data_IF_659133814471
#
_entry.id   IF_659133814471
#
_cell.length_a   1.000
_cell.length_b   1.000
_cell.length_c   1.000
_cell.angle_alpha   90.00
_cell.angle_beta   90.00
_cell.angle_gamma   90.00
#
_symmetry.space_group_name_H-M   'P 1'
#
loop_
_entity.id
_entity.type
_entity.pdbx_description
1 polymer ?
#
# COMPACT_ATOMS: atom_id res chain seq x y z
N UNK A 1 2.63 -27.01 0.66
CA UNK A 1 3.28 -25.67 0.55
C UNK A 1 4.01 -26.12 -0.81
N UNK A 2 3.74 -26.55 -2.19
CA UNK A 2 4.24 -26.64 -3.05
C UNK A 2 3.61 -26.42 -4.46
N UNK A 3 3.08 -25.19 -4.94
CA UNK A 3 1.88 -25.03 -5.86
C UNK A 3 1.65 -23.58 -6.40
N UNK A 4 2.58 -22.72 -5.74
CA UNK A 4 2.65 -21.50 -6.80
C UNK A 4 4.02 -20.73 -6.90
N UNK A 5 4.69 -21.84 -7.75
CA UNK A 5 5.86 -21.04 -8.20
C UNK A 5 5.65 -20.32 -9.44
N UNK A 6 5.50 -19.27 -10.03
CA UNK A 6 5.44 -18.92 -11.70
C UNK A 6 6.91 -19.38 -12.56
N UNK A 7 6.93 -20.22 -12.84
CA UNK A 7 8.15 -20.24 -14.19
C UNK A 7 7.78 -19.34 -15.11
N UNK A 8 9.05 -18.51 -14.92
CA UNK A 8 9.07 -17.12 -15.80
C UNK A 8 9.03 -17.85 -17.35
N UNK A 9 8.82 -17.84 -18.55
CA UNK A 9 8.92 -18.31 -19.61
C UNK A 9 10.38 -17.87 -20.45
N UNK A 10 11.62 -19.03 -20.39
CA UNK A 10 12.56 -19.15 -21.12
C UNK A 10 12.51 -18.72 -22.45
N UNK A 11 13.32 -17.55 -23.15
CA UNK A 11 12.85 -17.15 -24.43
C UNK A 11 14.13 -17.88 -25.01
N UNK A 12 14.11 -18.92 -26.05
CA UNK A 12 14.98 -19.67 -26.64
C UNK A 12 15.02 -18.69 -27.87
N UNK A 13 17.08 -18.73 -27.79
CA UNK A 13 17.25 -17.92 -29.21
C UNK A 13 18.35 -19.01 -29.23
N UNK A 14 18.49 -19.90 -30.34
CA UNK A 14 19.30 -20.71 -30.89
C UNK A 14 19.18 -20.52 -32.76
N UNK A 15 19.88 -19.83 -33.35
CA UNK A 15 20.69 -19.68 -34.63
C UNK A 15 21.17 -20.78 -35.11
N UNK A 16 21.26 -21.70 -35.65
CA UNK A 16 22.14 -22.45 -36.50
C UNK A 16 21.85 -23.67 -36.86
N UNK A 17 21.53 -23.83 -38.55
CA UNK A 17 22.01 -25.34 -38.90
C UNK A 17 22.52 -26.42 -38.87
N UNK A 18 21.24 -27.33 -39.17
CA UNK A 18 21.51 -28.49 -40.00
C UNK A 18 20.43 -29.82 -39.95
N UNK A 19 19.89 -30.08 -41.25
CA UNK A 19 19.26 -31.04 -41.94
C UNK A 19 19.40 -32.72 -41.68
N UNK A 20 18.23 -33.10 -41.54
CA UNK A 20 18.31 -34.87 -40.69
C UNK A 20 18.15 -35.90 -41.76
N UNK A 21 18.33 -37.31 -40.89
CA UNK A 21 17.90 -38.21 -41.46
C UNK A 21 17.18 -38.91 -41.05
N UNK A 22 16.17 -39.80 -42.21
CA UNK A 22 15.12 -40.63 -41.61
C UNK A 22 15.13 -42.16 -40.92
N UNK A 23 14.12 -42.54 -40.32
CA UNK A 23 13.79 -44.06 -40.55
C UNK A 23 12.29 -43.88 -40.33
N UNK A 24 11.64 -45.10 -40.67
CA UNK A 24 10.11 -45.34 -40.68
C UNK A 24 9.36 -46.36 -40.03
N UNK A 25 8.34 -46.42 -39.09
CA UNK A 25 7.61 -47.65 -38.49
C UNK A 25 6.40 -47.24 -38.21
N UNK A 26 5.71 -48.34 -39.12
CA UNK A 26 4.07 -47.99 -39.21
C UNK A 26 3.28 -48.68 -38.59
N UNK A 27 1.95 -47.80 -38.45
CA UNK A 27 1.01 -48.70 -37.01
C UNK A 27 0.13 -49.53 -37.38
N UNK A 28 -0.19 -50.19 -36.61
CA UNK A 28 -1.49 -51.12 -36.63
C UNK A 28 -2.40 -51.44 -35.54
N UNK A 29 -4.09 -50.83 -36.13
CA UNK A 29 -5.33 -51.33 -35.75
C UNK A 29 -5.89 -52.14 -34.54
N UNK A 30 -7.29 -52.32 -34.02
CA UNK A 30 -8.26 -52.86 -33.73
C UNK A 30 -7.89 -53.11 -32.18
N UNK A 31 -9.32 -52.59 -31.46
CA UNK A 31 -10.42 -52.96 -31.51
C UNK A 31 -11.31 -51.96 -30.58
N UNK A 32 -12.77 -51.17 -30.41
CA UNK A 32 -14.15 -50.94 -30.80
C UNK A 32 -14.43 -52.18 -29.06
N UNK A 33 -15.03 -51.16 -28.32
CA UNK A 33 -16.39 -51.51 -27.92
C UNK A 33 -17.06 -50.19 -27.19
N UNK A 34 -17.83 -49.39 -27.91
CA UNK A 34 -19.74 -49.47 -27.90
C UNK A 34 -20.00 -49.58 -26.38
N UNK A 35 -20.56 -48.89 -25.78
CA UNK A 35 -21.94 -47.62 -26.18
C UNK A 35 -22.06 -46.62 -25.42
N UNK A 36 -22.37 -46.05 -26.31
CA UNK A 36 -23.99 -44.91 -26.39
C UNK A 36 -24.87 -44.73 -24.91
N UNK A 37 -25.06 -43.92 -24.64
CA UNK A 37 -26.18 -42.79 -24.78
C UNK A 37 -26.31 -41.31 -24.29
N UNK A 38 -26.56 -40.45 -25.02
CA UNK A 38 -27.00 -39.11 -25.07
C UNK A 38 -28.47 -38.62 -25.31
N UNK A 39 -28.76 -37.28 -25.54
CA UNK A 39 -29.41 -36.71 -24.28
C UNK A 39 -31.20 -36.57 -25.10
N UNK A 40 -31.94 -35.42 -23.85
CA UNK A 40 -33.04 -34.55 -24.38
C UNK A 40 -33.82 -34.12 -23.32
N UNK A 41 -33.71 -33.16 -22.80
CA UNK A 41 -34.67 -31.91 -22.96
C UNK A 41 -35.85 -32.17 -22.37
N UNK A 42 -36.93 -31.00 -21.56
CA UNK A 42 -37.46 -30.23 -21.54
C UNK A 42 -39.16 -30.72 -20.60
N UNK A 43 -39.05 -29.57 -19.47
CA UNK A 43 -40.61 -28.88 -19.32
C UNK A 43 -41.13 -29.18 -18.23
N UNK A 44 -41.18 -27.97 -17.13
CA UNK A 44 -42.10 -27.23 -16.67
C UNK A 44 -43.33 -28.01 -15.68
N UNK A 45 -43.54 -27.56 -14.49
CA UNK A 45 -43.82 -26.18 -13.95
C UNK A 45 -44.55 -26.84 -12.47
N UNK A 46 -44.28 -25.64 -11.22
CA UNK A 46 -44.88 -25.20 -10.19
C UNK A 46 -45.68 -25.67 -9.43
N UNK A 47 -45.64 -26.11 -8.02
CA UNK A 47 -46.75 -25.29 -7.41
C UNK A 47 -46.12 -24.78 -6.06
N UNK A 48 -46.44 -23.75 -5.35
CA UNK A 48 -46.17 -22.86 -4.23
C UNK A 48 -46.32 -23.61 -2.83
N UNK A 49 -45.93 -22.97 -2.04
CA UNK A 49 -46.27 -23.00 -0.39
C UNK A 49 -46.11 -21.63 0.08
N UNK A 50 -46.49 -20.26 0.33
CA UNK A 50 -46.65 -19.37 1.41
C UNK A 50 -46.94 -19.53 2.68
N UNK A 51 -46.44 -18.68 3.14
CA UNK A 51 -46.96 -17.47 4.25
C UNK A 51 -45.82 -16.77 4.89
N UNK A 52 -45.82 -15.78 5.18
CA UNK A 52 -46.77 -14.58 5.84
C UNK A 52 -45.87 -14.43 7.40
N UNK A 53 -45.76 -13.55 8.23
CA UNK A 53 -46.13 -11.60 7.57
C UNK A 53 -45.43 -11.08 8.74
N UNK A 54 -45.73 -9.27 8.55
CA UNK A 54 -45.26 -8.49 9.62
C UNK A 54 -44.39 -7.36 9.85
N UNK A 55 -44.21 -6.50 9.05
CA UNK A 55 -43.65 -5.10 9.39
C UNK A 55 -44.73 -4.30 10.37
N UNK A 56 -44.35 -3.21 11.48
CA UNK A 56 -44.50 -2.01 10.76
C UNK A 56 -44.01 -0.77 11.05
N UNK A 57 -43.69 0.16 9.96
CA UNK A 57 -43.21 1.43 9.13
C UNK A 57 -43.27 2.70 10.73
N UNK A 58 -42.06 3.05 10.95
CA UNK A 58 -41.88 4.66 11.82
C UNK A 58 -41.25 5.72 10.91
N UNK A 59 -41.90 6.80 10.88
CA UNK A 59 -41.95 8.14 10.00
C UNK A 59 -40.85 9.01 10.63
N UNK A 60 -41.05 10.37 9.80
CA UNK A 60 -40.62 12.00 10.01
C UNK A 60 -39.15 11.73 10.63
N UNK A 61 -38.45 13.23 10.45
CA UNK A 61 -38.76 14.12 9.74
C UNK A 61 -37.84 14.54 8.76
N UNK A 62 -38.00 15.55 7.81
CA UNK A 62 -36.43 16.70 6.97
C UNK A 62 -36.92 17.95 8.08
N UNK A 63 -35.46 18.23 8.09
CA UNK A 63 -35.55 20.07 8.14
C UNK A 63 -34.41 20.36 7.25
N UNK A 64 -34.63 21.06 6.29
CA UNK A 64 -34.19 22.02 5.73
C UNK A 64 -34.26 23.10 6.35
N UNK A 65 -33.25 24.42 6.15
CA UNK A 65 -33.13 25.43 6.36
C UNK A 65 -31.65 26.41 5.45
N UNK A 66 -31.65 27.02 5.43
CA UNK A 66 -31.74 27.55 3.67
C UNK A 66 -30.32 28.81 3.41
N UNK A 67 -29.79 29.11 2.10
CA UNK A 67 -28.96 30.08 1.96
C UNK A 67 -29.90 30.93 1.52
N UNK A 68 -29.24 31.97 2.08
CA UNK A 68 -29.37 33.38 1.98
C UNK A 68 -28.32 33.99 0.80
N UNK A 69 -29.25 34.55 -0.44
CA UNK A 69 -28.63 35.11 -1.72
C UNK A 69 -27.70 36.48 -0.76
N UNK A 70 -27.35 37.14 -1.48
CA UNK A 70 -26.75 38.26 -1.99
C UNK A 70 -26.55 38.42 -3.21
N UNK A 71 -27.01 39.31 -4.27
CA UNK A 71 -26.96 39.94 -5.47
C UNK A 71 -25.80 40.75 -6.12
N UNK A 72 -25.92 40.80 -6.95
CA UNK A 72 -25.67 42.47 -8.00
C UNK A 72 -24.42 42.12 -8.57
N UNK A 73 -24.50 41.82 -9.96
CA UNK A 73 -24.89 42.51 -11.55
C UNK A 73 -23.79 43.60 -11.49
N UNK A 74 -22.65 43.30 -12.64
CA UNK A 74 -23.13 44.05 -13.84
C UNK A 74 -21.97 43.93 -14.57
N UNK A 75 -21.94 43.01 -16.03
CA UNK A 75 -21.37 43.37 -17.28
C UNK A 75 -22.17 44.33 -18.17
N UNK A 76 -21.58 45.06 -19.45
CA UNK A 76 -20.51 44.19 -20.15
C UNK A 76 -19.47 44.92 -21.15
N UNK A 77 -19.07 44.54 -21.76
CA UNK A 77 -18.75 44.69 -23.50
C UNK A 77 -17.35 45.82 -24.07
N UNK A 78 -16.66 45.01 -24.76
CA UNK A 78 -15.89 45.98 -25.87
C UNK A 78 -14.34 45.72 -26.01
N UNK A 79 -13.40 45.23 -26.24
CA UNK A 79 -13.06 45.13 -28.29
C UNK A 79 -12.40 46.31 -27.88
N UNK A 80 -10.50 45.80 -28.17
CA UNK A 80 -9.98 46.10 -29.67
C UNK A 80 -8.36 46.50 -28.99
N UNK A 81 -7.53 45.50 -30.23
CA UNK A 81 -6.50 45.51 -30.68
C UNK A 81 -5.81 46.63 -30.47
N UNK A 82 -4.22 46.28 -30.35
CA UNK A 82 -3.31 46.67 -31.03
C UNK A 82 -2.10 46.21 -30.74
N UNK A 83 -0.73 45.50 -30.94
CA UNK A 83 0.42 45.58 -31.23
C UNK A 83 1.72 46.13 -30.42
N UNK A 84 2.50 45.53 -30.32
CA UNK A 84 4.09 46.15 -30.12
C UNK A 84 4.71 45.37 -29.01
N UNK A 85 5.49 44.30 -29.82
CA UNK A 85 6.62 44.02 -30.64
C UNK A 85 8.08 44.82 -28.99
N UNK A 86 8.81 43.60 -29.15
CA UNK A 86 10.40 44.08 -28.76
C UNK A 86 10.91 43.99 -27.26
N UNK A 87 12.60 43.07 -27.44
CA UNK A 87 13.28 43.38 -26.08
C UNK A 87 12.89 42.65 -24.95
N UNK A 88 14.08 41.48 -24.47
CA UNK A 88 14.04 41.27 -23.34
C UNK A 88 14.33 39.80 -22.99
N UNK A 89 15.59 39.31 -22.78
CA UNK A 89 15.83 38.02 -22.55
C UNK A 89 15.36 38.01 -21.02
N UNK A 90 15.34 36.94 -20.71
CA UNK A 90 14.89 36.56 -18.96
C UNK A 90 14.87 35.63 -18.62
N UNK A 91 16.30 34.75 -17.93
CA UNK A 91 16.55 33.60 -17.40
C UNK A 91 16.23 33.36 -16.01
N UNK A 92 16.42 32.49 -15.20
CA UNK A 92 14.94 31.62 -14.62
C UNK A 92 14.97 32.07 -13.31
N UNK A 93 13.45 31.88 -12.48
CA UNK A 93 13.05 32.13 -11.63
C UNK A 93 13.74 31.67 -10.15
N UNK A 94 14.99 31.65 -9.85
CA UNK A 94 15.22 31.10 -8.40
C UNK A 94 14.92 31.45 -7.40
N UNK A 95 14.65 30.88 -6.51
CA UNK A 95 13.96 31.48 -5.09
C UNK A 95 15.06 31.20 -3.88
N UNK A 96 14.97 33.07 -3.97
CA UNK A 96 15.23 33.73 -2.64
C UNK A 96 16.29 33.21 -1.81
N UNK A 97 17.25 33.83 -1.52
CA UNK A 97 18.51 34.16 -0.94
C UNK A 97 18.20 34.83 0.46
N UNK A 98 18.16 33.89 1.45
CA UNK A 98 17.99 34.48 2.79
C UNK A 98 19.28 34.36 3.31
N UNK A 99 19.84 35.54 3.50
CA UNK A 99 21.50 35.75 4.51
C UNK A 99 21.35 35.36 5.90
N UNK A 100 21.65 34.00 6.02
CA UNK A 100 22.08 33.99 7.96
C UNK A 100 23.44 34.07 8.28
N UNK A 101 23.69 34.77 8.58
CA UNK A 101 25.55 35.49 9.46
C UNK A 101 25.74 34.62 9.65
N UNK A 102 27.32 35.06 8.93
CA UNK A 102 28.68 33.83 9.25
C UNK A 102 28.51 34.22 10.89
N UNK A 103 28.48 32.93 11.69
CA UNK A 103 29.19 32.62 13.16
C UNK A 103 30.29 31.64 13.03
N UNK A 104 31.55 32.51 12.03
CA UNK A 104 32.92 31.83 12.21
C UNK A 104 33.83 32.85 13.07
N UNK A 105 33.93 32.51 14.56
CA UNK A 105 34.26 33.59 15.15
C UNK A 105 34.72 33.07 16.85
N UNK A 106 34.03 32.09 17.29
CA UNK A 106 34.13 31.40 18.61
C UNK A 106 35.16 29.85 18.53
N UNK A 107 36.31 29.70 18.31
CA UNK A 107 37.13 28.97 18.43
C UNK A 107 37.91 28.89 19.63
N UNK A 108 37.28 28.44 20.88
CA UNK A 108 38.29 28.42 21.65
C UNK A 108 37.43 27.02 22.46
N UNK A 109 38.10 25.64 22.94
CA UNK A 109 38.30 25.33 23.70
C UNK A 109 36.93 24.18 24.02
N UNK A 110 36.39 23.43 22.87
CA UNK A 110 35.38 22.68 23.22
C UNK A 110 35.94 21.40 23.25
N UNK A 111 35.57 20.42 24.15
CA UNK A 111 35.81 18.78 24.05
C UNK A 111 35.61 18.40 22.65
N UNK A 112 36.60 17.08 22.86
CA UNK A 112 36.38 16.34 21.23
C UNK A 112 34.92 16.12 21.28
N UNK A 113 34.36 16.28 20.23
CA UNK A 113 33.21 15.67 19.79
C UNK A 113 33.17 14.51 19.58
N UNK A 114 32.59 13.75 20.48
CA UNK A 114 32.06 11.98 20.32
C UNK A 114 32.30 11.72 18.88
N UNK A 115 33.27 11.20 18.42
CA UNK A 115 33.61 10.30 17.09
C UNK A 115 32.20 9.80 16.73
N UNK A 116 31.99 10.35 15.54
CA UNK A 116 30.59 9.68 15.16
C UNK A 116 30.76 7.94 14.81
N UNK A 117 29.54 7.33 15.68
CA UNK A 117 29.94 6.23 15.88
C UNK A 117 29.42 5.61 14.09
N UNK A 118 30.45 4.26 13.91
CA UNK A 118 30.38 4.18 12.33
C UNK A 118 29.28 3.68 12.48
N UNK A 119 27.96 3.74 11.23
CA UNK A 119 26.88 3.45 11.47
C UNK A 119 26.69 1.41 11.00
N UNK A 120 26.42 0.96 12.16
CA UNK A 120 26.07 -0.35 12.20
C UNK A 120 25.56 -1.04 10.53
N UNK A 121 26.41 -2.07 10.04
CA UNK A 121 25.90 -2.58 9.03
C UNK A 121 24.74 -3.67 8.93
N UNK A 122 23.47 -3.46 8.82
CA UNK A 122 22.53 -4.03 9.18
C UNK A 122 22.41 -4.78 7.71
N UNK A 123 21.47 -5.91 8.19
CA UNK A 123 21.63 -7.46 7.25
C UNK A 123 20.07 -6.24 6.05
N UNK A 124 20.47 -6.76 5.03
CA UNK A 124 19.62 -6.45 3.89
C UNK A 124 18.56 -7.82 4.04
N UNK A 125 17.03 -6.79 3.62
CA UNK A 125 16.20 -8.07 3.65
C UNK A 125 16.58 -9.04 2.69
N UNK A 126 15.85 -9.94 3.06
CA UNK A 126 15.43 -11.21 1.69
C UNK A 126 13.94 -12.10 2.68
N UNK A 127 13.34 -11.43 1.43
CA UNK A 127 12.20 -12.29 1.41
C UNK A 127 11.93 -13.42 0.23
N UNK A 128 11.62 -14.24 1.33
CA UNK A 128 11.20 -15.76 1.35
C UNK A 128 9.94 -16.26 1.17
N UNK A 129 8.93 -15.45 1.09
CA UNK A 129 7.51 -15.81 0.95
C UNK A 129 7.30 -16.18 -0.65
N UNK A 130 6.28 -16.42 -0.71
CA UNK A 130 5.36 -16.35 -1.66
C UNK A 130 4.68 -14.92 -2.72
N UNK A 131 5.32 -14.94 -3.96
CA UNK A 131 4.72 -14.39 -4.63
C UNK A 131 3.30 -14.23 -5.58
N UNK A 132 2.41 -13.89 -5.58
CA UNK A 132 1.22 -14.25 -6.35
C UNK A 132 0.89 -12.80 -7.37
N UNK A 133 1.40 -13.14 -8.30
CA UNK A 133 1.56 -12.09 -9.52
C UNK A 133 0.47 -12.20 -10.25
N UNK A 134 -0.30 -11.56 -10.46
CA UNK A 134 -1.91 -11.27 -10.97
C UNK A 134 -1.51 -10.56 -12.77
N UNK A 135 -2.13 -10.66 -13.98
CA UNK A 135 -2.29 -9.40 -14.59
C UNK A 135 -3.28 -9.64 -15.35
N UNK A 136 -4.06 -10.13 -15.36
CA UNK A 136 -5.87 -10.33 -16.44
C UNK A 136 -6.55 -10.04 -15.27
N UNK A 137 -7.64 -9.11 -15.98
CA UNK A 137 -8.76 -8.53 -14.70
C UNK A 137 -9.31 -9.65 -14.10
N UNK A 138 -9.86 -11.28 -14.78
CA UNK A 138 -10.44 -11.48 -14.09
C UNK A 138 -9.78 -12.83 -12.86
N UNK A 139 -8.58 -12.77 -13.34
CA UNK A 139 -7.55 -13.07 -12.29
C UNK A 139 -7.25 -12.50 -10.37
N UNK A 140 -7.39 -11.44 -10.98
CA UNK A 140 -6.67 -10.03 -10.35
C UNK A 140 -8.42 -10.28 -9.18
N UNK A 141 -9.62 -10.10 -9.60
CA UNK A 141 -10.78 -10.47 -9.16
C UNK A 141 -10.48 -11.73 -8.38
N UNK A 142 -10.62 -12.63 -8.80
CA UNK A 142 -10.89 -14.02 -8.24
C UNK A 142 -9.51 -14.17 -6.77
N UNK A 143 -8.34 -13.44 -7.29
CA UNK A 143 -7.43 -13.47 -6.08
C UNK A 143 -7.95 -12.80 -4.86
N UNK A 144 -8.98 -11.45 -5.26
CA UNK A 144 -9.29 -11.02 -4.29
C UNK A 144 -9.94 -11.18 -3.40
N UNK A 145 -10.93 -11.78 -4.77
CA UNK A 145 -12.41 -12.90 -3.40
C UNK A 145 -11.23 -14.40 -2.45
N UNK A 146 -10.48 -14.70 -3.31
CA UNK A 146 -10.14 -15.51 -2.45
C UNK A 146 -9.43 -14.42 -1.03
N UNK A 147 -9.10 -13.64 -1.41
CA UNK A 147 -8.48 -13.04 0.22
C UNK A 147 -9.54 -12.52 0.92
N UNK A 148 -10.71 -11.85 0.53
CA UNK A 148 -11.80 -11.53 1.43
C UNK A 148 -12.00 -12.55 1.88
N UNK A 149 -12.26 -13.86 1.70
CA UNK A 149 -12.84 -15.26 2.16
C UNK A 149 -11.76 -15.67 3.09
N UNK A 150 -10.94 -15.51 3.08
CA UNK A 150 -9.45 -15.36 4.18
C UNK A 150 -9.77 -15.06 5.01
N UNK A 151 -9.87 -13.23 5.17
CA UNK A 151 -10.39 -12.69 6.05
C UNK A 151 -11.68 -12.46 6.83
N UNK A 152 -12.87 -13.29 5.88
CA UNK A 152 -13.88 -13.17 7.08
C UNK A 152 -14.31 -14.95 7.83
N UNK A 153 -12.80 -15.67 7.36
CA UNK A 153 -12.39 -17.03 8.44
C UNK A 153 -11.47 -16.86 10.03
N UNK A 154 -11.34 -15.42 9.30
CA UNK A 154 -10.88 -14.94 10.70
C UNK A 154 -11.14 -14.23 11.82
N UNK A 155 -12.30 -15.41 12.53
CA UNK A 155 -13.28 -15.23 13.29
C UNK A 155 -12.68 -14.40 14.80
N UNK A 156 -11.26 -14.61 15.00
CA UNK A 156 -10.80 -14.38 15.88
C UNK A 156 -9.86 -13.00 16.18
N UNK A 157 -9.88 -12.62 15.27
CA UNK A 157 -9.46 -11.28 14.64
C UNK A 157 -11.03 -10.36 14.45
N UNK A 158 -10.61 -9.01 15.08
CA UNK A 158 -12.01 -7.98 14.91
C UNK A 158 -11.12 -7.08 13.82
N UNK A 159 -9.42 -7.10 13.96
CA UNK A 159 -9.18 -6.20 12.59
C UNK A 159 -7.68 -7.40 12.20
N UNK A 160 -8.15 -7.19 10.65
CA UNK A 160 -6.71 -7.88 10.25
C UNK A 160 -5.93 -6.67 8.89
N UNK A 161 -5.11 -6.75 9.44
CA UNK A 161 -3.81 -5.40 9.10
C UNK A 161 -3.37 -6.16 7.93
N UNK A 162 -3.72 -5.27 6.53
CA UNK A 162 -2.94 -5.36 5.40
C UNK A 162 -2.19 -4.06 4.69
N UNK A 163 -1.18 -4.90 4.95
CA UNK A 163 -0.04 -3.71 4.32
C UNK A 163 -0.25 -3.47 2.83
N UNK A 164 -0.19 -2.35 2.40
CA UNK A 164 -0.54 -1.86 0.79
C UNK A 164 0.25 -0.64 0.11
N UNK A 165 0.90 -1.19 -0.69
CA UNK A 165 1.94 0.39 -1.38
C UNK A 165 1.55 0.17 -2.86
N UNK A 166 1.90 1.13 -3.90
CA UNK A 166 1.32 0.99 -5.03
C UNK A 166 3.15 1.48 -5.93
N UNK A 167 2.71 1.37 -7.13
CA UNK A 167 3.79 1.63 -8.23
C UNK A 167 3.81 1.96 -9.65
N UNK A 168 3.78 2.70 -10.07
CA UNK A 168 3.62 4.01 -11.54
C UNK A 168 4.91 3.91 -12.09
N UNK A 169 4.90 4.60 -13.79
CA UNK A 169 6.03 4.81 -14.07
C UNK A 169 5.73 6.23 -14.12
N UNK A 170 7.22 6.77 -13.68
CA UNK A 170 7.55 8.03 -13.77
C UNK A 170 8.83 8.59 -14.89
N UNK A 171 8.26 9.47 -15.21
CA UNK A 171 9.30 10.69 -16.56
C UNK A 171 9.23 11.81 -15.85
N UNK A 172 10.71 12.68 -15.85
CA UNK A 172 11.08 13.77 -15.61
C UNK A 172 10.36 14.58 -15.98
N UNK A 173 10.08 14.31 -17.47
CA UNK A 173 8.97 15.71 -18.78
C UNK A 173 7.47 15.63 -17.80
N UNK A 174 7.32 14.49 -17.72
CA UNK A 174 5.26 14.20 -17.78
C UNK A 174 5.18 14.18 -16.18
N UNK A 175 5.92 13.93 -15.33
CA UNK A 175 5.52 13.32 -13.76
C UNK A 175 5.49 12.37 -13.95
N UNK A 176 4.81 12.11 -12.81
CA UNK A 176 4.21 10.73 -12.67
C UNK A 176 3.07 9.72 -13.41
N UNK A 177 3.27 8.82 -14.60
CA UNK A 177 2.42 7.81 -14.96
C UNK A 177 0.85 7.84 -13.95
N UNK A 178 -0.15 6.48 -14.98
CA UNK A 178 -1.35 6.06 -14.47
C UNK A 178 -0.37 5.05 -13.09
N UNK A 179 -1.31 4.40 -12.42
CA UNK A 179 -0.84 3.90 -11.20
C UNK A 179 -0.85 2.39 -11.79
N UNK A 180 0.23 1.88 -11.55
CA UNK A 180 0.28 0.54 -12.48
C UNK A 180 0.45 -0.99 -11.90
N UNK A 181 0.99 -0.67 -10.42
CA UNK A 181 0.67 -2.03 -9.95
C UNK A 181 0.30 -1.65 -8.45
N UNK A 182 -1.14 -2.27 -7.56
CA UNK A 182 -1.01 -2.56 -6.42
C UNK A 182 -0.28 -3.32 -5.87
N UNK A 183 -0.16 -3.68 -4.85
CA UNK A 183 0.68 -4.95 -4.24
C UNK A 183 0.33 -4.80 -2.76
N UNK A 184 -0.19 -5.76 -2.06
CA UNK A 184 -0.79 -6.16 -0.55
C UNK A 184 -0.11 -7.43 -0.19
N UNK A 185 0.01 -7.32 1.51
CA UNK A 185 0.54 -8.33 2.29
C UNK A 185 -0.44 -8.81 3.30
N UNK A 186 -1.53 -9.39 3.77
CA UNK A 186 -2.10 -10.11 4.64
C UNK A 186 -1.50 -10.82 5.85
N UNK A 187 -0.59 -11.66 4.97
CA UNK A 187 0.32 -12.46 6.21
C UNK A 187 1.44 -12.17 5.45
N UNK A 188 2.46 -12.08 6.39
CA UNK A 188 4.23 -12.10 5.87
C UNK A 188 4.54 -13.15 5.04
N UNK A 189 4.00 -14.31 4.87
CA UNK A 189 4.05 -15.32 4.50
C UNK A 189 3.76 -15.28 2.95
N UNK A 190 2.86 -14.40 2.39
CA UNK A 190 2.57 -14.43 1.01
C UNK A 190 2.15 -12.66 0.44
N UNK A 191 2.95 -12.19 -0.38
CA UNK A 191 2.55 -10.72 -0.93
C UNK A 191 1.88 -11.32 -2.44
N UNK A 192 0.54 -10.14 -2.29
CA UNK A 192 -0.05 -10.67 -3.52
C UNK A 192 -0.04 -9.01 -4.68
N UNK A 193 0.74 -9.17 -6.18
CA UNK A 193 1.20 -8.07 -6.78
C UNK A 193 0.44 -7.95 -8.05
N UNK A 194 -1.26 -7.02 -8.43
CA UNK A 194 -2.14 -6.72 -9.04
C UNK A 194 -1.32 -5.93 -10.10
N UNK A 195 -1.19 -6.24 -11.40
CA UNK A 195 -1.10 -5.44 -12.46
C UNK A 195 -1.94 -4.87 -13.10
N UNK A 196 -2.35 -3.66 -12.99
CA UNK A 196 -3.40 -2.73 -13.35
C UNK A 196 -3.34 -2.61 -14.91
N UNK A 197 -2.01 -2.25 -15.38
CA UNK A 197 -1.77 -1.20 -16.10
C UNK A 197 -2.87 -1.22 -18.02
N UNK A 198 -3.35 -2.86 -17.67
CA UNK A 198 -4.26 -3.30 -18.90
C UNK A 198 -5.57 -2.51 -18.46
N UNK A 199 -5.95 -2.12 -17.54
CA UNK A 199 -7.19 -1.85 -16.49
C UNK A 199 -7.93 -1.09 -16.81
N UNK A 200 -9.10 -0.71 -17.44
CA UNK A 200 -9.98 0.64 -17.63
C UNK A 200 -10.45 1.14 -16.04
N UNK A 201 -10.58 0.24 -15.65
CA UNK A 201 -11.57 -0.42 -13.92
C UNK A 201 -10.82 -0.95 -13.48
N UNK A 202 -10.90 -0.57 -12.09
CA UNK A 202 -10.30 -2.17 -10.97
C UNK A 202 -11.50 -2.97 -10.70
N UNK A 203 -11.17 -4.36 -10.51
CA UNK A 203 -12.17 -5.52 -10.75
C UNK A 203 -13.12 -4.76 -8.98
N UNK A 204 -14.60 -5.22 -9.23
CA UNK A 204 -15.12 -4.64 -8.11
C UNK A 204 -14.55 -5.66 -6.78
N UNK A 205 -14.26 -6.70 -6.70
CA UNK A 205 -13.48 -7.78 -5.98
C UNK A 205 -12.67 -6.91 -5.28
N UNK A 206 -11.88 -6.45 -5.99
CA UNK A 206 -10.30 -5.90 -5.71
C UNK A 206 -10.80 -4.75 -4.71
N UNK A 207 -11.58 -3.57 -4.97
CA UNK A 207 -12.33 -2.31 -4.79
C UNK A 207 -12.96 -2.90 -3.20
N UNK A 208 -13.88 -3.97 -3.50
CA UNK A 208 -14.66 -4.41 -2.15
C UNK A 208 -13.45 -4.81 -0.93
N UNK A 209 -12.75 -5.63 -1.45
CA UNK A 209 -11.15 -6.10 -0.55
C UNK A 209 -10.57 -4.98 0.21
N UNK A 210 -10.27 -3.67 -0.64
CA UNK A 210 -10.09 -2.41 0.28
C UNK A 210 -10.76 -1.82 0.97
N UNK A 211 -12.19 -1.99 0.64
CA UNK A 211 -12.66 -1.48 1.63
C UNK A 211 -13.48 -2.12 2.66
N UNK A 212 -12.92 -3.44 2.83
CA UNK A 212 -13.44 -4.73 3.67
C UNK A 212 -13.38 -4.06 5.10
N UNK A 213 -14.69 -4.14 6.17
CA UNK A 213 -14.96 -3.31 7.32
C UNK A 213 -13.68 -3.85 8.49
N UNK A 214 -12.99 -5.22 8.43
CA UNK A 214 -12.27 -6.09 8.97
C UNK A 214 -10.49 -5.44 8.45
N UNK A 215 -11.06 -5.02 7.29
CA UNK A 215 -9.26 -4.92 7.29
C UNK A 215 -8.60 -3.29 7.06
N UNK A 216 -8.02 -3.19 7.83
CA UNK A 216 -7.01 -1.93 8.36
C UNK A 216 -5.83 -1.65 7.27
N UNK A 217 -5.95 -1.07 6.42
CA UNK A 217 -4.89 -0.58 5.26
C UNK A 217 -3.82 -0.13 5.84
N UNK A 218 -2.41 -0.01 6.24
CA UNK A 218 -1.57 0.36 6.50
C UNK A 218 0.23 0.41 5.06
N UNK A 219 0.60 1.59 5.53
CA UNK A 219 1.78 1.61 4.58
C UNK A 219 2.45 2.98 5.10
N UNK A 220 3.39 3.85 4.43
CA UNK A 220 3.61 4.64 4.70
C UNK A 220 3.65 5.79 4.17
N UNK A 221 3.22 7.30 4.36
CA UNK A 221 2.51 8.03 3.44
C UNK A 221 1.39 7.68 2.34
N UNK A 222 0.43 6.31 3.08
CA UNK A 222 -0.49 5.60 2.35
C UNK A 222 -1.86 7.22 2.05
N UNK A 223 -1.98 7.67 2.24
CA UNK A 223 -2.34 8.30 2.25
C UNK A 223 -2.35 9.24 0.85
N UNK A 224 -1.27 9.66 0.34
CA UNK A 224 -1.29 9.94 -1.12
C UNK A 224 -1.11 8.95 -2.07
N UNK A 225 -1.61 7.43 -1.60
CA UNK A 225 -1.76 6.28 -2.06
C UNK A 225 -2.78 6.55 -3.01
N UNK A 226 -3.84 6.78 -1.58
CA UNK A 226 -5.08 6.48 -2.31
C UNK A 226 -5.77 7.43 -2.96
N UNK A 227 -5.74 8.81 -2.34
CA UNK A 227 -5.44 10.12 -3.45
C UNK A 227 -5.35 10.16 -4.85
N UNK A 228 -4.30 9.45 -5.23
CA UNK A 228 -3.62 9.12 -6.50
C UNK A 228 -4.63 8.03 -6.86
N UNK A 229 -4.54 7.02 -6.44
CA UNK A 229 -5.67 5.79 -6.82
C UNK A 229 -7.03 6.11 -6.91
N UNK A 230 -7.67 7.00 -6.41
CA UNK A 230 -8.62 8.09 -6.86
C UNK A 230 -8.63 8.30 -8.05
N UNK A 231 -7.88 9.14 -8.08
CA UNK A 231 -7.24 10.19 -9.33
C UNK A 231 -7.31 8.89 -10.56
N UNK A 232 -6.63 7.77 -10.35
CA UNK A 232 -6.75 7.29 -11.97
C UNK A 232 -7.61 6.40 -12.09
N UNK A 233 -8.24 5.69 -10.98
CA UNK A 233 -9.27 4.91 -11.20
C UNK A 233 -11.13 5.76 -9.84
N UNK A 234 -11.59 6.33 -11.11
CA UNK A 234 -12.54 7.54 -10.05
C UNK A 234 -13.76 6.20 -9.31
N UNK A 235 -14.19 5.35 -9.62
CA UNK A 235 -14.48 4.32 -8.79
C UNK A 235 -14.38 3.86 -7.27
N UNK A 236 -13.11 4.46 -7.29
CA UNK A 236 -12.36 4.28 -5.75
C UNK A 236 -11.95 5.85 -5.35
N UNK A 237 -13.30 5.72 -4.03
CA UNK A 237 -13.44 6.56 -3.34
C UNK A 237 -12.03 6.66 -2.02
N UNK A 238 -11.21 7.91 -1.99
CA UNK A 238 -10.33 7.97 -1.25
C UNK A 238 -10.48 8.04 0.42
N UNK A 239 -11.44 8.69 0.54
CA UNK A 239 -12.11 9.64 2.25
C UNK A 239 -12.13 8.37 2.67
N UNK A 240 -13.07 7.24 2.71
CA UNK A 240 -13.28 5.99 3.65
C UNK A 240 -11.90 5.25 4.05
N UNK A 241 -10.89 5.35 3.05
CA UNK A 241 -9.94 4.76 2.75
C UNK A 241 -9.00 5.33 3.56
N UNK A 242 -8.66 6.68 3.79
CA UNK A 242 -8.04 7.77 4.46
C UNK A 242 -8.53 7.75 5.76
N UNK A 243 -9.32 7.47 6.23
CA UNK A 243 -10.36 7.50 7.70
C UNK A 243 -10.00 6.21 8.33
N UNK A 244 -9.97 4.88 7.45
CA UNK A 244 -9.51 3.78 8.19
C UNK A 244 -8.55 3.36 8.05
N UNK A 245 -7.35 3.90 7.61
CA UNK A 245 -5.85 3.44 7.75
C UNK A 245 -5.14 3.69 8.61
N UNK A 246 -3.61 3.30 8.67
CA UNK A 246 -2.45 3.71 9.37
C UNK A 246 -1.64 4.22 8.68
N UNK A 247 -1.40 5.00 8.87
CA UNK A 247 0.21 5.72 8.03
C UNK A 247 1.24 5.01 9.59
N UNK A 248 2.24 4.19 8.82
CA UNK A 248 3.62 3.76 10.21
C UNK A 248 4.10 4.76 10.58
N UNK A 249 4.33 5.78 9.84
CA UNK A 249 5.46 6.85 10.15
C UNK A 249 4.56 7.74 11.18
N UNK A 250 3.52 8.01 10.72
CA UNK A 250 2.74 8.64 12.20
C UNK A 250 2.78 7.48 13.46
N UNK A 251 2.10 6.67 12.95
CA UNK A 251 2.13 5.64 14.14
C UNK A 251 3.58 5.52 15.12
N UNK A 252 4.53 5.34 14.48
CA UNK A 252 5.56 5.70 14.63
C UNK A 252 6.09 6.45 15.90
N UNK A 253 5.86 7.88 15.20
CA UNK A 253 5.63 9.13 16.32
C UNK A 253 5.28 8.98 17.37
N UNK A 254 4.46 8.27 17.46
CA UNK A 254 3.26 8.10 18.43
C UNK A 254 3.45 7.07 19.88
N UNK A 255 4.28 5.79 18.85
CA UNK A 255 4.60 4.83 19.71
C UNK A 255 6.45 4.80 20.19
N UNK A 256 6.64 4.98 19.72
CA UNK A 256 8.14 5.24 19.99
C UNK A 256 8.96 6.87 20.82
N UNK A 257 7.70 7.70 20.85
CA UNK A 257 7.82 8.90 20.74
C UNK A 257 9.02 10.09 20.12
N UNK A 258 9.12 9.46 19.05
CA UNK A 258 9.82 10.03 17.91
C UNK A 258 9.36 11.38 17.33
N UNK A 259 10.53 12.19 16.33
CA UNK A 259 10.03 13.33 15.84
C UNK A 259 10.68 13.54 14.29
N UNK A 260 9.78 13.18 13.24
CA UNK A 260 10.06 13.42 12.18
C UNK A 260 9.33 12.65 11.10
N UNK A 261 9.65 12.95 9.85
CA UNK A 261 9.42 12.16 8.68
C UNK A 261 9.81 11.03 8.80
N UNK A 262 9.33 10.09 8.11
CA UNK A 262 9.95 8.64 7.93
C UNK A 262 9.72 8.41 6.39
N UNK A 263 10.90 7.45 6.44
CA UNK A 263 10.66 6.21 4.83
C UNK A 263 10.13 5.15 4.97
N UNK A 264 9.43 4.02 4.69
CA UNK A 264 9.35 2.85 4.82
C UNK A 264 11.22 2.19 5.27
N UNK A 265 12.29 2.60 4.67
CA UNK A 265 13.83 2.30 4.74
C UNK A 265 13.59 2.43 6.16
N UNK A 266 13.71 4.01 6.33
CA UNK A 266 13.90 4.22 7.92
C UNK A 266 13.38 3.83 9.09
N UNK A 267 11.69 3.55 8.67
CA UNK A 267 11.35 2.38 9.83
C UNK A 267 11.84 1.07 9.72
N UNK A 268 12.19 0.41 8.42
CA UNK A 268 13.07 -0.57 8.65
C UNK A 268 14.17 -0.73 9.06
N UNK A 269 15.03 -0.11 9.06
CA UNK A 269 16.36 0.50 9.65
C UNK A 269 15.77 0.27 11.60
N UNK A 270 14.88 1.50 11.74
CA UNK A 270 14.62 1.57 13.05
C UNK A 270 14.33 0.61 13.61
N UNK A 271 12.94 0.19 13.28
CA UNK A 271 11.75 -0.75 13.69
C UNK A 271 12.22 -1.90 13.61
N UNK A 272 12.76 -3.06 12.75
CA UNK A 272 13.09 -4.00 12.30
C UNK A 272 14.71 -4.42 12.19
N UNK A 273 15.57 -3.26 12.38
CA UNK A 273 16.66 -3.22 12.41
C UNK A 273 17.69 -4.47 10.86
N UNK A 274 16.86 -4.01 9.73
CA UNK A 274 17.26 -4.00 8.39
C UNK A 274 17.70 -3.09 7.77
N UNK A 275 18.56 -3.70 6.79
CA UNK A 275 18.42 -2.39 5.35
C UNK A 275 17.25 -3.25 4.11
N UNK A 276 17.02 -1.81 3.96
CA UNK A 276 16.48 -2.13 2.52
C UNK A 276 17.06 -1.86 1.00
N UNK A 277 17.11 -2.89 -0.08
CA UNK A 277 17.67 -2.17 -1.42
C UNK A 277 16.95 -1.57 -2.20
N UNK A 278 17.38 -0.06 -2.16
CA UNK A 278 16.71 1.16 -2.95
C UNK A 278 17.11 1.47 -4.38
N UNK A 279 17.53 0.27 -5.07
CA UNK A 279 17.62 0.44 -6.49
C UNK A 279 17.06 1.43 -6.83
N UNK A 280 17.29 2.49 -7.31
CA UNK A 280 16.91 3.41 -7.72
C UNK A 280 16.36 3.10 -9.68
N UNK A 281 17.12 1.97 -10.10
CA UNK A 281 16.63 1.35 -11.16
C UNK A 281 15.82 0.41 -11.45
N UNK A 282 15.62 -0.04 -10.01
CA UNK A 282 14.12 -0.70 -10.14
C UNK A 282 12.84 0.09 -9.49
N UNK A 283 13.11 1.45 -8.49
CA UNK A 283 11.81 1.85 -8.34
C UNK A 283 11.39 3.06 -9.49
N UNK A 284 12.45 3.41 -9.97
CA UNK A 284 11.96 3.97 -11.27
C UNK A 284 11.77 3.42 -12.27
N UNK A 285 11.87 1.82 -12.63
CA UNK A 285 11.62 1.27 -13.68
C UNK A 285 10.21 1.20 -14.40
N UNK A 286 10.01 0.93 -15.60
CA UNK A 286 9.19 0.81 -16.02
C UNK A 286 7.63 -0.05 -15.94
N UNK A 287 7.22 0.13 -14.55
CA UNK A 287 6.06 -0.80 -13.92
C UNK A 287 4.98 -1.09 -14.47
N UNK A 288 4.38 -0.31 -15.57
CA UNK A 288 3.08 -0.56 -16.63
C UNK A 288 3.95 -1.61 -17.37
N UNK A 289 5.07 -2.09 -17.31
CA UNK A 289 5.65 -2.84 -18.80
C UNK A 289 5.02 -4.52 -18.17
N UNK A 290 4.14 -5.35 -18.60
CA UNK A 290 3.79 -6.64 -19.01
C UNK A 290 4.91 -7.66 -19.59
N UNK A 291 5.42 -8.88 -18.78
CA UNK A 291 5.52 -8.77 -17.45
C UNK A 291 6.22 -8.32 -16.52
N UNK A 292 6.33 -8.23 -15.37
CA UNK A 292 6.92 -7.66 -14.73
C UNK A 292 8.30 -8.41 -14.12
N UNK A 293 9.52 -7.77 -14.39
CA UNK A 293 10.61 -8.86 -13.91
C UNK A 293 10.73 -9.36 -12.34
N UNK A 294 12.00 -10.36 -12.45
CA UNK A 294 12.09 -10.68 -10.71
C UNK A 294 12.52 -9.72 -9.80
N UNK A 295 13.11 -8.76 -9.95
CA UNK A 295 14.16 -7.33 -9.55
C UNK A 295 12.68 -6.74 -8.90
N UNK A 296 11.89 -6.21 -10.51
CA UNK A 296 10.18 -5.90 -9.85
C UNK A 296 9.38 -6.22 -9.20
N UNK A 297 9.45 -7.77 -9.31
CA UNK A 297 8.57 -8.54 -8.49
C UNK A 297 9.15 -8.32 -6.57
N UNK A 298 10.14 -8.23 -6.34
CA UNK A 298 10.76 -8.59 -5.48
C UNK A 298 10.63 -7.73 -4.88
N UNK A 299 11.31 -6.15 -5.45
CA UNK A 299 10.77 -4.95 -4.94
C UNK A 299 9.24 -4.89 -4.27
N UNK A 300 9.15 -4.78 -5.09
CA UNK A 300 6.91 -4.46 -5.01
C UNK A 300 6.68 -5.50 -3.65
N UNK A 301 7.27 -6.97 -3.73
CA UNK A 301 7.15 -7.76 -2.05
C UNK A 301 7.62 -7.13 -1.23
N UNK A 302 8.46 -7.05 -1.43
CA UNK A 302 9.30 -6.47 -0.08
C UNK A 302 8.77 -4.95 0.77
N UNK A 303 8.50 -4.00 -0.11
CA UNK A 303 7.89 -2.55 0.26
C UNK A 303 6.53 -3.23 1.09
N UNK A 304 5.61 -4.15 0.77
CA UNK A 304 4.17 -4.78 1.72
C UNK A 304 4.77 -5.54 3.17
N UNK A 305 6.01 -6.17 2.47
CA UNK A 305 6.03 -7.66 3.88
C UNK A 305 6.67 -6.66 5.06
N UNK A 306 7.44 -5.58 4.86
CA UNK A 306 8.52 -4.73 5.68
C UNK A 306 7.27 -4.02 6.30
N UNK A 307 6.37 -3.66 5.43
CA UNK A 307 5.72 -2.69 5.89
C UNK A 307 4.07 -3.67 6.95
N UNK A 308 3.82 -4.75 6.74
CA UNK A 308 3.65 -5.49 7.68
C UNK A 308 4.30 -6.20 8.45
N UNK A 309 5.63 -6.11 8.94
CA UNK A 309 6.76 -6.71 9.83
C UNK A 309 6.24 -5.31 10.85
N UNK A 310 6.62 -3.98 10.11
CA UNK A 310 6.80 -2.77 10.96
C UNK A 310 4.95 -2.82 11.46
N UNK A 311 4.27 -3.28 11.22
CA UNK A 311 2.96 -3.04 11.59
C UNK A 311 2.85 -3.82 12.89
N UNK A 312 3.24 -4.79 13.19
CA UNK A 312 3.17 -5.93 14.20
C UNK A 312 3.80 -5.43 15.07
N UNK A 313 5.31 -5.66 14.63
CA UNK A 313 6.41 -4.90 15.89
C UNK A 313 5.82 -3.42 16.23
N UNK A 314 5.25 -2.10 15.93
CA UNK A 314 4.27 -1.09 16.29
C UNK A 314 3.18 -1.95 17.38
N UNK A 315 2.60 -2.58 16.64
CA UNK A 315 1.27 -3.23 17.28
C UNK A 315 1.61 -3.95 18.77
N UNK A 316 2.35 -4.43 18.58
CA UNK A 316 3.01 -5.22 19.79
C UNK A 316 3.73 -4.07 21.06
N UNK A 317 4.54 -3.14 20.40
CA UNK A 317 4.88 -2.29 21.37
C UNK A 317 3.72 -1.40 21.82
N UNK A 318 2.45 -0.84 21.39
CA UNK A 318 1.36 -0.21 22.00
C UNK A 318 0.89 -1.06 22.72
N UNK A 319 0.47 -2.12 22.45
CA UNK A 319 0.26 -3.05 23.76
C UNK A 319 1.24 -3.07 25.34
N UNK A 320 2.14 -3.19 24.91
CA UNK A 320 3.42 -2.75 25.83
C UNK A 320 3.47 -1.50 26.80
N UNK A 321 3.31 -0.59 25.71
CA UNK A 321 2.96 1.10 26.10
C UNK A 321 1.81 0.77 27.17
N UNK A 322 0.65 0.95 26.47
CA UNK A 322 -0.41 0.98 26.83
C UNK A 322 -0.43 0.19 28.31
N UNK A 323 -0.13 -1.27 28.76
CA UNK A 323 0.55 -1.89 29.69
C UNK A 323 0.70 -1.41 30.98
N UNK A 324 1.63 -1.26 30.36
CA UNK A 324 3.01 -0.25 31.48
C UNK A 324 2.57 0.54 32.15
N UNK A 325 1.05 1.94 31.13
CA UNK A 325 0.99 2.96 31.51
C UNK A 325 -0.04 2.44 32.82
N UNK A 326 -1.09 1.45 32.09
CA UNK A 326 -1.95 1.02 33.23
C UNK A 326 -1.15 0.48 34.03
N UNK A 327 -0.12 -0.72 34.59
CA UNK A 327 0.39 -0.54 35.88
C UNK A 327 0.83 -0.03 36.57
N UNK A 328 1.38 1.40 36.15
CA UNK A 328 1.94 2.61 36.70
C UNK A 328 0.48 3.60 37.08
N UNK A 329 -0.26 3.29 36.63
CA UNK A 329 -1.26 4.49 37.18
C UNK A 329 -1.87 3.40 38.37
N UNK A 330 -2.46 1.85 38.45
CA UNK A 330 -2.49 1.10 39.57
C UNK A 330 -1.82 1.08 40.62
N UNK A 331 0.02 1.33 40.66
CA UNK A 331 1.03 1.42 41.75
C UNK A 331 0.64 2.89 42.12
N UNK A 332 1.00 3.79 41.37
CA UNK A 332 1.25 5.07 41.35
C UNK A 332 0.18 6.22 41.63
N UNK A 333 -1.26 5.84 41.21
CA UNK A 333 -2.49 6.58 40.60
C UNK A 333 -2.25 7.21 39.48
N UNK A 334 -3.12 8.09 39.19
CA UNK A 334 -2.85 8.50 37.93
C UNK A 334 -2.72 10.36 38.19
N UNK A 335 -2.26 10.67 39.31
CA UNK A 335 -2.27 12.14 39.49
C UNK A 335 -0.35 12.03 39.13
N UNK A 336 -0.30 10.70 39.67
CA UNK A 336 1.57 10.21 39.53
C UNK A 336 2.12 10.31 37.79
N UNK A 337 1.06 9.30 37.64
CA UNK A 337 1.03 9.28 35.63
C UNK A 337 0.80 10.59 34.81
N UNK A 338 0.21 11.84 35.69
CA UNK A 338 0.27 13.33 34.80
C UNK A 338 0.86 13.47 34.72
N UNK A 339 1.88 13.34 36.15
CA UNK A 339 3.22 14.52 36.33
C UNK A 339 4.41 13.58 35.80
N UNK A 340 4.71 12.56 35.85
CA UNK A 340 5.80 11.87 34.97
C UNK A 340 5.43 12.01 33.48
N UNK A 341 4.18 12.06 32.90
CA UNK A 341 3.57 12.14 31.35
C UNK A 341 4.53 13.40 31.13
N UNK A 342 4.08 14.91 31.64
CA UNK A 342 4.31 15.58 32.11
C UNK A 342 5.93 16.74 32.02
N UNK A 343 6.66 15.66 32.54
CA UNK A 343 7.93 15.53 32.69
C UNK A 343 8.95 15.54 31.53
N UNK A 344 8.15 14.26 31.02
CA UNK A 344 8.89 13.51 29.97
C UNK A 344 9.34 12.50 30.37
N UNK A 345 8.83 11.49 29.19
CA UNK A 345 8.88 9.69 29.50
C UNK A 345 10.84 9.79 29.57
N UNK A 346 11.58 10.45 29.59
CA UNK A 346 12.79 9.78 29.93
C UNK A 346 12.61 9.92 31.32
N UNK A 347 12.05 10.06 32.43
CA UNK A 347 12.29 9.88 33.55
C UNK A 347 11.46 8.56 33.69
N UNK A 348 10.38 7.78 33.33
CA UNK A 348 10.13 6.73 33.20
C UNK A 348 11.16 5.36 33.00
N UNK A 349 11.97 5.55 31.63
CA UNK A 349 13.19 4.58 31.66
C UNK A 349 13.98 4.64 32.79
N UNK A 350 14.27 5.68 33.66
CA UNK A 350 15.51 6.03 34.78
C UNK A 350 14.46 5.36 35.90
N UNK A 351 13.24 5.63 36.17
CA UNK A 351 12.63 4.50 37.43
C UNK A 351 12.94 3.01 37.30
N UNK A 352 12.77 2.72 36.27
CA UNK A 352 13.01 1.15 35.94
C UNK A 352 14.49 0.89 36.19
N UNK A 353 15.40 1.44 35.58
CA UNK A 353 16.71 1.52 36.19
C UNK A 353 17.62 1.67 37.35
N UNK A 354 16.29 2.74 38.38
CA UNK A 354 16.97 2.73 39.69
C UNK A 354 15.90 1.33 41.11
N UNK A 355 15.05 0.63 40.10
CA UNK A 355 14.01 -0.01 40.90
C UNK A 355 14.30 -1.34 41.03
N UNK A 356 15.50 -2.25 40.29
CA UNK A 356 16.12 -3.24 40.12
C UNK A 356 17.68 -3.26 40.84
#
# INVERSE_FOLDING_TARGET
>A
MDKYLIKMPTKTNLNGDQKPAALKGTPKTIDKQKEKNTPTEKQKQEDDYVEKENTPKLRNAQIAKPASKRKNQDTPTEVKDIKNEEDGENPPKRRSARLTRSTRSMAEEGTPSPEKEKPEKLPFIKYKGAIKYYTENHEIAASADDVIQWIDKQTTLDVVPMAFDMEWPFSFQTGPGKSSVIQVCVDERCCYVYQLSKLKKLPAALVALLNHPKVRLHGVNIKADFRKLQRDFPEVSADPLIEKCVDLGVWCNEICETGGRWSLERLANFIAKKAMDKSKKVRMSKWHVIPLDENQLMYAAIDVYIGQVIYRDLEQREKVKLQNEANFKEQNGDAAFKAVKALGETFLDKITQVTI
#
